data_IF_907223680546
#
_entry.id   IF_907223680546
#
_cell.length_a   1.000
_cell.length_b   1.000
_cell.length_c   1.000
_cell.angle_alpha   90.00
_cell.angle_beta   90.00
_cell.angle_gamma   90.00
#
_symmetry.space_group_name_H-M   'P 1'
#
loop_
_entity.id
_entity.type
_entity.pdbx_description
1 polymer ?
#
# COMPACT_ATOMS: atom_id res chain seq x y z
N UNK A 1 34.87 -10.72 64.00
CA UNK A 1 36.37 -9.59 63.60
C UNK A 1 36.88 -10.16 62.56
N UNK A 2 37.38 -8.73 62.09
CA UNK A 2 38.82 -9.24 61.14
C UNK A 2 38.14 -8.45 59.38
N UNK A 3 38.24 -7.07 59.38
CA UNK A 3 37.94 -6.14 58.30
C UNK A 3 39.12 -7.09 56.93
N UNK A 4 38.39 -6.23 55.50
CA UNK A 4 39.53 -6.18 54.42
C UNK A 4 38.54 -4.20 54.35
N UNK A 5 39.15 -3.30 54.22
CA UNK A 5 39.06 -2.07 53.16
C UNK A 5 40.24 -2.05 52.12
N UNK A 6 39.55 -1.41 51.37
CA UNK A 6 39.92 0.02 50.38
C UNK A 6 39.05 -0.33 49.01
N UNK A 7 38.43 0.85 48.53
CA UNK A 7 38.83 1.97 47.96
C UNK A 7 39.00 2.09 46.84
N UNK A 8 38.95 2.96 45.94
CA UNK A 8 38.85 3.41 43.95
C UNK A 8 38.07 2.86 43.48
N UNK A 9 37.56 3.58 42.71
CA UNK A 9 37.28 5.11 41.99
C UNK A 9 36.13 5.09 41.54
N UNK A 10 35.45 6.48 42.34
CA UNK A 10 34.26 6.86 41.78
C UNK A 10 33.89 7.10 40.16
N UNK A 11 33.32 6.73 39.20
CA UNK A 11 33.20 7.93 38.07
C UNK A 11 31.78 8.95 38.68
N UNK A 12 33.26 10.01 38.71
CA UNK A 12 32.31 11.23 37.87
C UNK A 12 32.12 11.63 36.94
N UNK A 13 31.60 12.11 36.32
CA UNK A 13 30.56 12.69 35.21
C UNK A 13 32.26 12.71 34.42
N UNK A 14 31.89 11.95 33.55
CA UNK A 14 33.00 12.71 32.32
C UNK A 14 31.96 13.58 31.66
N UNK A 15 32.98 15.07 31.43
CA UNK A 15 33.01 16.37 31.11
C UNK A 15 33.54 15.59 29.88
N UNK A 16 32.87 15.21 28.60
CA UNK A 16 33.63 14.91 27.38
C UNK A 16 33.53 16.37 26.67
N UNK A 17 34.29 17.28 27.14
CA UNK A 17 35.03 18.21 26.40
C UNK A 17 35.26 18.22 24.84
N UNK A 18 34.97 17.46 23.78
CA UNK A 18 35.52 17.69 22.86
C UNK A 18 34.54 17.89 21.70
N UNK A 19 34.74 18.54 20.80
CA UNK A 19 34.27 18.93 19.71
C UNK A 19 33.67 18.01 18.86
N UNK A 20 32.53 16.60 19.40
CA UNK A 20 32.08 15.98 18.72
C UNK A 20 30.99 16.30 17.88
N UNK A 21 30.70 16.57 16.32
CA UNK A 21 29.55 16.86 15.64
C UNK A 21 28.61 15.82 16.50
N UNK A 22 27.64 16.68 16.44
CA UNK A 22 26.46 15.61 17.08
C UNK A 22 25.66 14.55 16.39
N UNK A 23 25.86 14.61 14.69
CA UNK A 23 25.51 13.83 13.90
C UNK A 23 26.58 12.59 13.93
N UNK A 24 27.88 12.68 14.15
CA UNK A 24 28.67 11.61 14.17
C UNK A 24 28.40 10.51 15.12
N UNK A 25 27.82 11.12 16.43
CA UNK A 25 27.39 10.05 17.80
C UNK A 25 26.00 9.58 17.15
N UNK A 26 25.16 10.27 16.04
CA UNK A 26 23.83 9.27 16.05
C UNK A 26 24.35 8.64 14.54
N UNK A 27 25.08 8.85 13.99
CA UNK A 27 25.25 8.04 12.82
C UNK A 27 26.21 6.15 13.23
N UNK A 28 26.75 6.64 14.45
CA UNK A 28 27.28 5.64 14.94
C UNK A 28 26.26 4.67 15.68
N UNK A 29 25.00 5.27 16.34
CA UNK A 29 23.95 4.92 16.94
C UNK A 29 22.93 4.03 15.93
N UNK A 30 22.84 4.80 14.74
CA UNK A 30 22.50 4.08 13.67
C UNK A 30 23.32 3.00 12.87
N UNK A 31 24.14 2.97 13.38
CA UNK A 31 25.12 1.88 12.53
C UNK A 31 24.85 0.70 13.73
N UNK A 32 24.85 1.01 15.15
CA UNK A 32 24.75 -0.04 16.05
C UNK A 32 23.39 -1.01 15.94
N UNK A 33 22.41 0.13 15.75
CA UNK A 33 20.98 -0.35 15.99
C UNK A 33 20.85 -0.98 14.34
N UNK A 34 21.14 -0.81 13.49
CA UNK A 34 21.33 -1.61 12.06
C UNK A 34 22.12 -3.13 12.26
N UNK A 35 23.42 -3.10 13.10
CA UNK A 35 24.04 -4.53 13.01
C UNK A 35 23.08 -5.24 13.83
N UNK A 36 21.90 -4.73 15.38
CA UNK A 36 21.17 -5.53 15.98
C UNK A 36 20.37 -5.98 15.29
N UNK A 37 19.64 -5.12 14.36
CA UNK A 37 18.58 -5.47 13.58
C UNK A 37 19.00 -6.99 12.16
N UNK A 38 20.45 -6.93 12.14
CA UNK A 38 20.80 -8.01 11.11
C UNK A 38 21.02 -9.43 11.88
N UNK A 39 21.72 -9.01 13.41
CA UNK A 39 21.18 -10.25 14.47
C UNK A 39 20.21 -10.60 14.39
N UNK A 40 19.16 -10.08 14.77
CA UNK A 40 17.54 -10.32 14.90
C UNK A 40 17.38 -11.39 13.26
N UNK A 41 17.36 -10.53 12.59
CA UNK A 41 16.99 -11.66 11.11
C UNK A 41 18.13 -12.44 10.88
N UNK A 42 19.29 -13.04 11.72
CA UNK A 42 19.54 -14.17 11.30
C UNK A 42 19.19 -14.83 12.59
N UNK A 43 18.81 -14.55 13.62
CA UNK A 43 17.93 -15.62 14.83
C UNK A 43 16.70 -16.26 14.35
N UNK A 44 16.24 -15.12 13.68
CA UNK A 44 14.63 -15.50 12.60
C UNK A 44 15.50 -17.24 12.34
N UNK A 45 15.94 -16.72 11.08
CA UNK A 45 16.48 -17.72 10.50
C UNK A 45 16.80 -18.94 10.91
N UNK A 46 17.48 -18.79 12.11
CA UNK A 46 18.45 -19.76 12.73
C UNK A 46 16.72 -20.63 13.74
N UNK A 47 16.02 -20.07 13.94
CA UNK A 47 14.56 -20.40 14.34
C UNK A 47 13.63 -21.03 13.56
N UNK A 48 13.76 -20.89 12.14
CA UNK A 48 13.29 -21.30 10.57
C UNK A 48 13.73 -22.67 10.89
N UNK A 49 15.38 -22.78 10.78
CA UNK A 49 15.60 -23.84 10.52
C UNK A 49 15.56 -25.00 12.08
N UNK A 50 15.35 -24.49 12.85
CA UNK A 50 15.77 -25.28 14.22
C UNK A 50 14.21 -26.15 14.14
N UNK A 51 14.55 -27.42 13.59
CA UNK A 51 13.66 -28.70 13.28
C UNK A 51 13.02 -29.20 14.70
N UNK A 52 13.85 -29.19 16.29
CA UNK A 52 13.35 -29.98 17.19
C UNK A 52 12.23 -28.71 18.18
N UNK A 53 11.95 -27.06 17.09
CA UNK A 53 10.91 -26.44 18.11
C UNK A 53 9.19 -26.95 17.04
N UNK A 54 8.06 -26.82 17.98
CA UNK A 54 7.31 -26.71 17.63
C UNK A 54 6.44 -25.96 16.51
N UNK A 55 6.08 -26.05 15.93
CA UNK A 55 5.26 -25.03 14.64
C UNK A 55 5.23 -23.64 15.45
N UNK A 56 4.13 -23.56 17.02
CA UNK A 56 3.35 -23.07 17.36
C UNK A 56 4.44 -22.00 18.32
N UNK A 57 5.70 -22.71 18.39
CA UNK A 57 6.32 -22.06 19.17
C UNK A 57 7.32 -21.19 18.76
N UNK A 58 7.83 -21.45 17.30
CA UNK A 58 8.41 -21.03 16.31
C UNK A 58 7.93 -19.74 16.02
N UNK A 59 6.54 -19.89 15.71
CA UNK A 59 5.51 -18.57 15.15
C UNK A 59 5.49 -17.88 16.19
N UNK A 60 5.79 -18.10 17.27
CA UNK A 60 5.72 -16.98 18.35
C UNK A 60 6.71 -15.79 18.76
N UNK A 61 7.88 -17.09 18.29
CA UNK A 61 9.51 -16.32 19.21
C UNK A 61 9.81 -15.92 17.73
N UNK A 62 9.53 -15.91 16.28
CA UNK A 62 9.45 -15.53 14.78
C UNK A 62 8.75 -13.86 14.95
N UNK A 63 7.20 -14.08 15.51
CA UNK A 63 6.77 -12.99 15.83
C UNK A 63 7.44 -12.03 16.86
N UNK A 64 8.08 -12.37 18.04
CA UNK A 64 8.61 -11.64 19.02
C UNK A 64 9.66 -11.10 18.57
N UNK A 65 10.68 -11.72 17.81
CA UNK A 65 11.36 -11.26 17.26
C UNK A 65 11.27 -9.62 15.98
N UNK A 66 10.43 -10.23 15.31
CA UNK A 66 9.94 -9.32 14.05
C UNK A 66 9.39 -8.33 15.00
N UNK A 67 8.49 -8.06 15.62
CA UNK A 67 8.27 -6.74 16.77
C UNK A 67 9.52 -6.35 17.50
N UNK A 68 10.42 -7.05 17.54
CA UNK A 68 11.91 -6.08 18.12
C UNK A 68 12.35 -5.48 17.24
N UNK A 69 12.56 -6.01 15.58
CA UNK A 69 12.86 -5.03 14.50
C UNK A 69 12.43 -4.24 14.25
N UNK A 70 10.91 -4.14 14.23
CA UNK A 70 9.95 -3.10 14.17
C UNK A 70 10.46 -1.84 15.41
N UNK A 71 10.65 -2.14 16.64
CA UNK A 71 10.81 -1.21 17.55
C UNK A 71 12.07 -0.91 17.26
N UNK A 72 13.48 -1.66 16.97
CA UNK A 72 14.83 -0.92 16.22
C UNK A 72 14.83 0.00 15.35
N UNK A 73 13.52 -0.44 14.46
CA UNK A 73 13.15 0.79 12.77
C UNK A 73 12.66 1.84 13.51
N UNK A 74 11.69 1.74 14.51
CA UNK A 74 10.71 3.05 15.02
C UNK A 74 12.30 4.28 15.30
N UNK A 75 12.69 3.62 16.34
CA UNK A 75 14.22 3.83 16.54
C UNK A 75 14.97 4.73 15.75
N UNK A 76 15.35 3.80 14.88
CA UNK A 76 16.27 4.41 13.97
C UNK A 76 15.70 5.79 13.21
N UNK A 77 14.43 5.48 12.46
CA UNK A 77 13.10 6.68 11.83
C UNK A 77 13.02 8.02 12.64
N UNK A 78 13.41 7.39 14.41
CA UNK A 78 13.39 8.84 15.39
C UNK A 78 14.59 9.63 15.34
N UNK A 79 15.86 8.42 15.29
CA UNK A 79 16.99 9.86 15.06
C UNK A 79 17.33 10.17 13.97
N UNK A 80 16.66 9.83 13.04
CA UNK A 80 16.48 10.31 11.84
C UNK A 80 16.06 11.44 11.73
N UNK A 81 14.78 11.38 12.11
CA UNK A 81 13.69 12.71 12.56
C UNK A 81 14.21 13.88 13.14
N UNK A 82 14.90 13.46 14.71
CA UNK A 82 15.69 14.28 15.11
C UNK A 82 17.07 14.86 14.45
N UNK A 83 18.10 13.96 13.58
CA UNK A 83 19.09 14.42 13.34
C UNK A 83 18.51 15.57 12.15
N UNK A 84 17.46 15.70 11.29
CA UNK A 84 16.80 16.30 10.38
C UNK A 84 16.00 17.41 11.01
N UNK A 85 15.47 17.45 12.33
CA UNK A 85 15.37 18.53 12.82
C UNK A 85 16.37 19.29 13.41
N UNK A 86 17.64 19.28 13.58
CA UNK A 86 18.70 19.32 14.51
C UNK A 86 19.41 20.54 13.17
N UNK A 87 19.37 19.77 11.73
CA UNK A 87 19.72 20.28 10.68
C UNK A 87 18.88 21.49 10.60
N UNK A 88 17.30 21.79 10.84
CA UNK A 88 16.93 22.56 10.44
C UNK A 88 17.02 23.82 11.28
N UNK A 89 16.73 23.45 12.83
CA UNK A 89 17.02 24.53 14.13
C UNK A 89 18.68 25.00 14.14
N UNK A 90 19.67 24.23 13.40
CA UNK A 90 20.78 24.90 13.72
C UNK A 90 21.13 25.62 12.14
N UNK A 91 20.46 25.72 11.46
CA UNK A 91 20.23 26.77 10.26
C UNK A 91 19.58 27.93 10.35
N UNK A 92 18.65 27.93 12.03
CA UNK A 92 17.89 29.09 11.97
C UNK A 92 18.06 29.57 13.63
N UNK A 93 19.45 29.40 14.09
CA UNK A 93 20.20 29.78 15.57
C UNK A 93 20.83 30.86 15.29
N UNK A 94 20.76 32.14 14.54
CA UNK A 94 21.57 33.22 14.57
C UNK A 94 20.21 34.53 14.85
N UNK A 95 19.97 34.72 16.27
CA UNK A 95 19.61 35.79 16.34
C UNK A 95 20.90 36.43 16.66
N UNK A 96 20.52 37.87 15.56
CA UNK A 96 21.57 39.04 15.88
C UNK A 96 20.07 40.30 15.58
N UNK A 97 20.25 40.53 16.86
CA UNK A 97 19.22 41.93 17.24
C UNK A 97 20.58 43.20 16.92
N UNK A 98 19.48 43.60 16.08
CA UNK A 98 19.75 45.22 16.26
C UNK A 98 19.64 45.77 14.54
N UNK A 99 18.10 46.87 14.67
CA UNK A 99 18.39 48.15 13.59
C UNK A 99 17.28 47.57 12.43
N UNK A 100 16.06 47.67 12.31
CA UNK A 100 15.17 48.02 11.21
C UNK A 100 15.99 49.39 10.55
N UNK A 101 15.69 48.38 9.14
CA UNK A 101 16.15 49.00 8.19
C UNK A 101 14.77 48.34 6.93
N UNK A 102 13.76 48.71 6.56
CA UNK A 102 13.24 48.27 5.33
C UNK A 102 13.83 48.03 3.87
N UNK A 103 13.94 47.29 3.13
CA UNK A 103 14.30 46.86 1.75
C UNK A 103 15.05 45.92 1.76
N UNK A 104 14.14 44.93 0.40
CA UNK A 104 14.87 44.07 0.03
C UNK A 104 14.49 42.36 -0.48
N UNK A 105 12.79 42.49 -0.49
CA UNK A 105 12.11 41.26 -0.64
C UNK A 105 13.03 40.75 -2.03
N UNK A 106 14.25 39.63 -2.15
CA UNK A 106 14.62 38.77 -3.63
C UNK A 106 15.49 38.09 -2.59
N UNK A 107 15.34 37.17 -2.13
CA UNK A 107 16.07 35.63 -2.10
C UNK A 107 15.37 34.50 -1.57
N UNK A 108 14.05 34.28 -1.10
CA UNK A 108 13.44 33.32 0.07
C UNK A 108 13.13 32.10 -1.58
N UNK A 109 12.87 33.34 -2.66
CA UNK A 109 11.74 32.02 -3.80
C UNK A 109 12.62 30.86 -3.97
N UNK A 110 13.79 30.63 -4.13
CA UNK A 110 14.40 29.46 -4.79
C UNK A 110 14.63 28.19 -3.46
N UNK A 111 14.43 28.48 -2.16
CA UNK A 111 14.33 27.81 -1.02
C UNK A 111 12.67 27.60 -1.10
N UNK A 112 11.43 27.60 -1.60
CA UNK A 112 10.03 27.99 -1.56
C UNK A 112 9.90 26.96 -2.34
N UNK A 113 10.82 27.51 -3.90
CA UNK A 113 10.04 26.41 -5.16
C UNK A 113 10.66 25.50 -4.72
N UNK A 114 12.11 24.87 -4.15
CA UNK A 114 12.71 23.66 -4.54
C UNK A 114 11.88 22.97 -3.11
N UNK A 115 11.65 23.65 -2.17
CA UNK A 115 10.21 22.74 -1.41
C UNK A 115 8.98 22.23 -1.91
N UNK A 116 8.74 23.57 -2.52
CA UNK A 116 7.39 22.67 -3.63
C UNK A 116 7.47 21.48 -4.77
N UNK A 117 9.14 21.88 -5.27
CA UNK A 117 9.29 20.67 -6.21
C UNK A 117 9.57 19.45 -5.27
N UNK A 118 9.84 19.10 -4.02
CA UNK A 118 10.56 18.17 -3.64
C UNK A 118 8.86 17.80 -2.91
N UNK A 119 7.72 18.29 -2.61
CA UNK A 119 6.47 18.32 -1.98
C UNK A 119 6.02 17.26 -3.51
N UNK A 120 5.88 18.18 -4.70
CA UNK A 120 4.83 17.43 -5.72
C UNK A 120 5.97 16.52 -6.44
N UNK A 121 6.84 16.12 -6.06
CA UNK A 121 7.38 15.21 -6.35
C UNK A 121 7.28 14.11 -5.30
N UNK A 122 7.34 14.00 -4.17
CA UNK A 122 6.88 12.97 -2.94
C UNK A 122 5.22 12.98 -2.94
N UNK A 123 4.52 13.68 -3.45
CA UNK A 123 3.01 13.69 -3.52
C UNK A 123 2.52 12.49 -5.00
N UNK A 124 3.11 12.87 -5.87
CA UNK A 124 3.25 11.98 -6.91
C UNK A 124 3.40 10.59 -6.80
N UNK A 125 4.92 10.89 -6.23
CA UNK A 125 5.40 8.90 -6.15
C UNK A 125 4.38 8.15 -4.99
N UNK A 126 3.85 8.97 -4.16
CA UNK A 126 2.61 8.57 -2.81
C UNK A 126 1.33 8.84 -4.32
N UNK A 127 0.77 9.09 -4.74
CA UNK A 127 -0.34 8.56 -5.76
C UNK A 127 -0.34 7.83 -6.58
N UNK A 128 1.17 7.18 -7.16
CA UNK A 128 1.26 6.57 -8.17
C UNK A 128 1.27 5.06 -7.29
N UNK A 129 2.10 5.19 -6.21
CA UNK A 129 1.66 4.10 -5.37
C UNK A 129 0.35 3.56 -4.77
N UNK A 130 -0.34 4.64 -4.00
CA UNK A 130 -2.06 4.63 -3.88
C UNK A 130 -3.31 3.96 -5.22
N UNK A 131 -2.64 4.73 -6.20
CA UNK A 131 -3.09 3.82 -7.51
C UNK A 131 -2.80 2.41 -7.72
N UNK A 132 -1.86 2.34 -7.39
CA UNK A 132 -1.32 0.69 -7.80
C UNK A 132 -1.77 -0.19 -7.12
N UNK A 133 -2.08 0.59 -5.64
CA UNK A 133 -2.38 -0.39 -4.90
C UNK A 133 -4.15 -0.98 -5.35
N UNK A 134 -4.58 0.65 -5.18
CA UNK A 134 -5.91 0.26 -5.79
C UNK A 134 -6.62 -0.65 -6.95
N UNK A 135 -5.52 0.06 -7.81
CA UNK A 135 -5.67 -1.61 -9.25
C UNK A 135 -4.98 -3.42 -8.61
N UNK A 136 -4.47 -3.38 -7.65
CA UNK A 136 -4.02 -4.50 -7.23
C UNK A 136 -5.09 -4.90 -6.33
N UNK A 137 -5.86 -4.11 -5.60
CA UNK A 137 -7.01 -4.63 -4.77
C UNK A 137 -8.07 -5.20 -5.52
N UNK A 138 -8.45 -4.10 -6.50
CA UNK A 138 -9.31 -4.40 -7.85
C UNK A 138 -9.68 -5.59 -8.59
N UNK A 139 -7.85 -6.16 -8.73
CA UNK A 139 -7.17 -7.51 -9.15
C UNK A 139 -8.06 -8.25 -8.49
N UNK A 140 -7.54 -8.42 -6.68
CA UNK A 140 -8.39 -9.26 -5.84
C UNK A 140 -9.60 -9.98 -5.87
N UNK A 141 -10.05 -8.32 -6.20
CA UNK A 141 -11.77 -8.80 -6.03
C UNK A 141 -12.21 -9.64 -6.90
N UNK A 142 -11.88 -9.01 -8.40
CA UNK A 142 -11.88 -10.03 -9.58
C UNK A 142 -11.45 -11.60 -9.60
N UNK A 143 -10.43 -11.93 -8.70
CA UNK A 143 -9.80 -13.01 -8.25
C UNK A 143 -10.85 -13.85 -7.70
N UNK A 144 -11.30 -13.11 -6.52
CA UNK A 144 -12.03 -13.79 -5.26
C UNK A 144 -13.54 -14.32 -6.33
N UNK A 145 -14.07 -13.05 -6.88
CA UNK A 145 -14.97 -13.44 -7.78
C UNK A 145 -15.29 -14.34 -8.89
N UNK A 146 -14.18 -14.34 -9.66
CA UNK A 146 -14.02 -15.59 -9.93
C UNK A 146 -14.28 -17.02 -9.41
N UNK A 147 -13.47 -17.29 -8.55
CA UNK A 147 -13.57 -18.03 -7.77
C UNK A 147 -14.78 -18.57 -6.92
N UNK A 148 -15.71 -17.52 -6.31
CA UNK A 148 -17.03 -18.12 -6.16
C UNK A 148 -17.84 -18.26 -7.04
N UNK A 149 -17.87 -18.00 -8.55
CA UNK A 149 -18.30 -18.33 -9.70
C UNK A 149 -18.09 -19.96 -10.11
N UNK A 150 -16.58 -20.23 -9.68
CA UNK A 150 -16.54 -21.62 -10.03
C UNK A 150 -16.79 -22.60 -9.23
N UNK A 151 -16.69 -22.39 -7.57
CA UNK A 151 -17.31 -22.58 -7.08
C UNK A 151 -18.99 -23.01 -6.65
N UNK A 152 -19.37 -22.25 -7.43
CA UNK A 152 -21.11 -21.83 -7.46
C UNK A 152 -21.13 -23.08 -8.49
N UNK A 153 -20.51 -23.22 -9.65
CA UNK A 153 -20.68 -23.62 -10.48
C UNK A 153 -20.24 -25.10 -10.70
N UNK A 154 -19.59 -25.45 -10.33
CA UNK A 154 -18.99 -26.97 -9.53
C UNK A 154 -19.51 -27.65 -8.61
N UNK A 155 -20.43 -26.92 -7.81
CA UNK A 155 -21.36 -27.48 -7.16
C UNK A 155 -23.12 -27.31 -7.83
N UNK A 156 -23.45 -26.59 -8.50
CA UNK A 156 -24.29 -26.67 -9.33
C UNK A 156 -24.90 -27.42 -10.52
N UNK A 157 -23.42 -28.29 -11.34
CA UNK A 157 -23.45 -28.47 -12.15
C UNK A 157 -23.83 -30.44 -11.82
N UNK A 158 -25.42 -30.49 -12.04
CA UNK A 158 -25.28 -31.75 -11.42
C UNK A 158 -26.50 -32.57 -12.72
N UNK A 159 -25.69 -33.76 -13.23
CA UNK A 159 -25.89 -34.23 -14.22
C UNK A 159 -27.07 -35.69 -13.51
N UNK A 160 -27.39 -35.93 -11.97
CA UNK A 160 -27.90 -36.48 -11.50
C UNK A 160 -28.85 -36.58 -10.87
N UNK A 161 -29.62 -35.29 -10.81
CA UNK A 161 -30.20 -34.53 -9.45
C UNK A 161 -30.40 -35.23 -7.99
N UNK A 162 -28.39 -35.43 -7.44
CA UNK A 162 -28.32 -35.71 -6.08
C UNK A 162 -29.18 -34.83 -4.78
N UNK A 163 -29.93 -35.19 -4.00
CA UNK A 163 -30.79 -34.63 -3.10
C UNK A 163 -30.08 -33.62 -1.75
N UNK A 164 -27.96 -34.69 -1.72
CA UNK A 164 -27.23 -34.28 -0.47
C UNK A 164 -26.23 -32.88 -1.03
N UNK A 165 -26.37 -32.61 -2.02
CA UNK A 165 -25.42 -31.80 -3.04
C UNK A 165 -26.12 -30.45 -2.78
N UNK A 166 -27.69 -30.69 -2.38
CA UNK A 166 -28.04 -29.27 -2.27
C UNK A 166 -27.54 -28.74 -0.84
N UNK A 167 -27.96 -30.11 -0.20
CA UNK A 167 -27.23 -29.82 1.51
C UNK A 167 -26.02 -29.01 1.30
N UNK A 168 -25.10 -29.61 0.43
CA UNK A 168 -23.70 -29.57 0.18
C UNK A 168 -23.52 -27.97 -0.19
N UNK A 169 -24.19 -27.37 -1.51
CA UNK A 169 -24.03 -26.35 -1.33
C UNK A 169 -24.66 -25.38 -0.50
N UNK A 170 -25.68 -25.43 0.16
CA UNK A 170 -25.99 -24.66 1.32
C UNK A 170 -24.79 -24.48 2.09
N UNK A 171 -24.28 -25.67 2.63
CA UNK A 171 -23.19 -25.25 3.62
C UNK A 171 -21.91 -24.63 3.02
N UNK A 172 -21.77 -24.84 1.80
CA UNK A 172 -20.51 -24.57 1.00
C UNK A 172 -20.82 -22.73 1.22
N UNK A 173 -21.99 -22.21 0.80
CA UNK A 173 -22.34 -21.00 0.94
C UNK A 173 -22.15 -20.45 2.27
N UNK A 174 -22.77 -21.17 3.31
CA UNK A 174 -22.72 -20.39 4.76
C UNK A 174 -21.33 -20.05 4.96
N UNK A 175 -20.35 -20.91 4.72
CA UNK A 175 -18.92 -20.81 4.86
C UNK A 175 -17.81 -20.19 3.90
N UNK A 176 -17.99 -21.21 2.82
CA UNK A 176 -16.44 -20.50 2.00
C UNK A 176 -17.26 -18.91 1.27
N UNK A 177 -18.14 -19.50 0.50
CA UNK A 177 -18.63 -18.13 -0.23
C UNK A 177 -19.05 -17.26 0.44
N UNK A 178 -19.76 -17.37 1.75
CA UNK A 178 -20.23 -16.02 2.33
C UNK A 178 -18.86 -15.40 2.82
N UNK A 179 -18.23 -15.60 3.65
CA UNK A 179 -16.36 -15.10 3.98
C UNK A 179 -16.31 -14.50 2.21
N UNK A 180 -16.15 -15.48 1.27
CA UNK A 180 -15.32 -14.84 0.48
C UNK A 180 -15.87 -13.42 0.02
N UNK A 181 -17.10 -13.60 0.20
CA UNK A 181 -18.15 -12.19 -0.39
C UNK A 181 -17.70 -11.04 0.50
N UNK A 182 -17.89 -11.42 2.38
CA UNK A 182 -17.27 -10.38 3.06
C UNK A 182 -16.24 -9.83 2.68
N UNK A 183 -14.95 -10.96 2.02
CA UNK A 183 -13.42 -10.56 2.04
C UNK A 183 -13.95 -9.49 0.81
N UNK A 184 -14.59 -9.68 -0.23
CA UNK A 184 -14.83 -8.80 -0.92
C UNK A 184 -15.63 -7.13 -0.60
N UNK A 185 -16.46 -7.62 0.17
CA UNK A 185 -17.23 -5.87 0.67
C UNK A 185 -15.71 -5.35 1.32
N UNK A 186 -14.82 -5.63 2.17
CA UNK A 186 -13.92 -5.42 2.92
C UNK A 186 -12.96 -4.16 2.02
N UNK A 187 -12.28 -5.42 0.64
CA UNK A 187 -11.65 -5.00 -0.26
C UNK A 187 -12.31 -3.96 -1.07
N UNK A 188 -13.52 -3.70 -1.23
CA UNK A 188 -14.27 -2.66 -1.62
C UNK A 188 -14.50 -1.29 -0.86
N UNK A 189 -14.79 -1.52 0.51
CA UNK A 189 -14.34 -0.46 1.58
C UNK A 189 -12.76 -0.04 1.78
N UNK A 190 -12.00 -1.05 1.36
CA UNK A 190 -10.37 -0.23 1.75
C UNK A 190 -10.07 0.64 -0.12
N UNK A 191 -10.28 0.25 -1.25
CA UNK A 191 -10.33 0.90 -2.34
C UNK A 191 -11.04 2.15 -1.95
N UNK A 192 -12.32 2.21 -1.66
CA UNK A 192 -12.68 3.52 -1.35
C UNK A 192 -12.27 4.52 -0.48
N UNK A 193 -11.68 3.66 0.61
CA UNK A 193 -10.55 5.04 1.33
C UNK A 193 -9.14 5.47 0.90
N UNK A 194 -8.74 4.69 0.04
CA UNK A 194 -7.79 4.99 -0.98
C UNK A 194 -7.97 5.65 -2.27
N UNK A 195 -9.43 5.82 -2.77
CA UNK A 195 -9.85 6.46 -3.73
C UNK A 195 -10.04 8.13 -3.13
N UNK A 196 -10.26 8.14 -1.86
CA UNK A 196 -10.69 9.37 -1.29
C UNK A 196 -9.18 9.64 -0.66
N UNK A 197 -8.57 9.34 -0.47
CA UNK A 197 -6.87 9.84 -0.39
C UNK A 197 -6.76 10.02 -1.51
N UNK A 198 -6.79 9.45 -2.89
CA UNK A 198 -6.14 9.98 -4.00
C UNK A 198 -7.26 11.50 -4.51
N UNK A 199 -8.04 11.44 -4.39
CA UNK A 199 -8.89 13.18 -4.53
C UNK A 199 -8.06 13.77 -3.45
N UNK A 200 -7.96 13.60 -2.37
CA UNK A 200 -7.40 14.69 -1.44
C UNK A 200 -6.11 14.92 -1.82
N UNK A 201 -5.26 14.09 -2.28
CA UNK A 201 -3.80 14.26 -2.52
C UNK A 201 -3.53 15.28 -3.78
N UNK A 202 -4.44 15.19 -4.91
CA UNK A 202 -4.84 15.87 -6.13
C UNK A 202 -5.30 16.61 -5.96
N UNK A 203 -6.33 17.11 -4.74
CA UNK A 203 -6.61 18.49 -4.60
C UNK A 203 -5.55 18.90 -3.78
N UNK A 204 -4.75 18.56 -3.23
CA UNK A 204 -3.42 19.57 -2.26
C UNK A 204 -2.22 20.04 -3.24
N UNK A 205 -2.36 18.75 -4.73
CA UNK A 205 -1.66 19.34 -5.86
C UNK A 205 -1.84 20.50 -6.49
N UNK A 206 -3.79 20.92 -6.31
CA UNK A 206 -4.25 21.69 -7.32
C UNK A 206 -3.98 23.07 -6.65
N UNK A 207 -4.23 22.90 -5.11
CA UNK A 207 -4.06 24.19 -4.27
C UNK A 207 -2.80 24.94 -4.06
N UNK A 208 -1.71 23.44 -4.39
CA UNK A 208 -0.16 24.54 -4.21
C UNK A 208 0.18 25.45 -5.59
N UNK A 209 -0.86 25.04 -6.73
CA UNK A 209 -0.14 25.70 -7.62
C UNK A 209 -1.04 26.90 -7.98
N UNK A 210 -1.91 27.16 -7.07
CA UNK A 210 -2.89 28.35 -7.05
C UNK A 210 -2.05 29.58 -6.44
N UNK A 211 -0.70 28.83 -5.48
CA UNK A 211 0.02 30.03 -5.01
C UNK A 211 1.62 30.53 -5.55
N UNK A 212 1.44 29.38 -7.02
CA UNK A 212 2.75 30.26 -7.82
C UNK A 212 2.22 31.58 -8.43
N UNK A 213 3.49 32.53 -8.30
CA UNK A 213 3.50 33.44 -8.93
C UNK A 213 3.43 33.83 -10.21
N UNK A 214 2.56 33.82 -10.71
CA UNK A 214 2.29 33.78 -12.40
C UNK A 214 3.46 34.53 -12.95
N UNK A 215 4.27 34.37 -13.34
CA UNK A 215 5.44 34.97 -14.67
C UNK A 215 4.62 35.65 -15.49
N UNK A 216 3.83 36.67 -15.37
CA UNK A 216 3.30 37.37 -16.69
C UNK A 216 4.68 38.16 -16.81
N UNK A 217 5.05 37.95 -17.96
CA UNK A 217 5.97 38.89 -18.74
C UNK A 217 6.66 38.36 -20.18
N UNK A 218 5.72 38.46 -21.33
CA UNK A 218 6.27 37.93 -22.24
C UNK A 218 5.21 39.08 -23.65
N UNK A 219 5.97 40.09 -23.90
CA UNK A 219 5.13 41.08 -25.00
C UNK A 219 4.49 40.32 -25.98
N UNK A 220 3.30 40.56 -26.66
CA UNK A 220 2.70 40.87 -27.93
C UNK A 220 3.30 42.04 -28.67
N UNK A 221 3.61 41.56 -30.04
CA UNK A 221 3.07 42.07 -31.06
C UNK A 221 2.54 41.31 -31.88
N UNK A 222 1.98 41.95 -33.11
CA UNK A 222 0.78 42.20 -33.29
C UNK A 222 -0.20 41.84 -34.61
N UNK A 223 -1.63 42.57 -34.66
CA UNK A 223 -2.61 41.93 -35.42
C UNK A 223 -1.65 41.84 -37.25
N UNK A 224 -2.93 41.35 -37.95
CA UNK A 224 -2.72 40.98 -38.99
C UNK A 224 -4.51 40.28 -38.99
N UNK A 225 -5.27 41.08 -39.50
CA UNK A 225 -6.60 40.63 -39.75
C UNK A 225 -6.09 39.96 -41.42
N UNK A 226 -6.89 39.20 -41.62
CA UNK A 226 -7.90 38.67 -42.80
C UNK A 226 -8.29 37.24 -43.18
N UNK A 227 -10.07 37.41 -43.41
CA UNK A 227 -11.02 37.27 -43.72
C UNK A 227 -10.69 35.28 -43.79
N UNK A 228 -11.19 34.13 -43.69
CA UNK A 228 -12.63 34.08 -43.80
C UNK A 228 -12.59 32.54 -44.00
N UNK A 229 -13.94 32.02 -43.86
CA UNK A 229 -15.31 31.94 -44.08
C UNK A 229 -15.84 30.64 -43.58
N UNK A 230 -17.13 30.59 -42.69
CA UNK A 230 -18.16 30.12 -42.78
C UNK A 230 -18.04 28.37 -43.56
N UNK A 231 -18.86 27.26 -43.17
CA UNK A 231 -20.06 26.75 -42.59
C UNK A 231 -20.38 25.90 -42.06
N UNK A 232 -21.47 25.60 -40.91
CA UNK A 232 -22.51 24.27 -40.98
C UNK A 232 -21.87 23.04 -40.51
N UNK A 233 -22.01 22.43 -39.74
CA UNK A 233 -23.17 21.63 -39.54
C UNK A 233 -23.97 20.18 -40.04
N UNK A 234 -23.58 18.78 -39.41
CA UNK A 234 -24.72 18.44 -38.85
C UNK A 234 -24.48 17.29 -38.31
N UNK A 235 -25.32 16.92 -37.58
CA UNK A 235 -25.68 15.82 -36.51
C UNK A 235 -26.13 14.53 -37.38
N UNK A 236 -25.94 13.33 -37.20
CA UNK A 236 -26.66 12.22 -37.45
C UNK A 236 -26.75 11.02 -36.69
N UNK A 237 -27.81 10.65 -35.54
CA UNK A 237 -28.11 9.65 -34.93
C UNK A 237 -28.62 9.11 -36.23
N UNK A 238 -28.64 7.58 -35.97
CA UNK A 238 -29.52 6.64 -36.18
C UNK A 238 -29.55 5.35 -36.09
N UNK A 239 -30.62 4.93 -34.92
CA UNK A 239 -31.36 3.81 -34.09
C UNK A 239 -32.14 3.07 -34.91
N UNK A 240 -32.31 1.78 -34.82
CA UNK A 240 -33.52 1.19 -35.64
C UNK A 240 -32.65 -0.40 -35.79
N UNK A 241 -33.34 -1.29 -34.34
CA UNK A 241 -34.67 -1.37 -33.86
C UNK A 241 -35.22 -2.34 -35.20
N UNK A 242 -35.92 -3.45 -34.81
CA UNK A 242 -36.35 -4.11 -35.22
C UNK A 242 -36.50 -5.59 -34.90
N UNK A 243 -37.09 -6.63 -34.01
CA UNK A 243 -38.01 -8.16 -34.11
C UNK A 243 -38.19 -8.95 -35.03
N UNK A 244 -38.39 -10.07 -35.44
CA UNK A 244 -39.04 -11.09 -34.19
C UNK A 244 -38.72 -12.07 -34.87
N UNK A 245 -38.73 -13.64 -34.29
CA UNK A 245 -39.16 -14.73 -34.02
C UNK A 245 -39.54 -15.78 -35.41
N UNK A 246 -39.10 -16.84 -35.68
CA UNK A 246 -39.75 -18.05 -35.38
C UNK A 246 -39.55 -19.40 -35.69
N UNK A 247 -39.38 -20.71 -34.94
CA UNK A 247 -38.90 -21.68 -35.03
C UNK A 247 -39.75 -22.59 -35.82
N UNK A 248 -38.76 -23.64 -36.05
CA UNK A 248 -38.99 -25.23 -36.42
C UNK A 248 -38.61 -26.31 -36.76
N UNK A 249 -37.80 -27.23 -35.60
CA UNK A 249 -37.95 -28.77 -35.13
C UNK A 249 -37.86 -29.63 -36.93
N UNK A 250 -37.04 -30.79 -35.74
CA UNK A 250 -37.81 -32.32 -36.57
C UNK A 250 -36.84 -33.10 -36.14
N UNK A 251 -36.93 -33.85 -34.41
CA UNK A 251 -37.04 -35.36 -34.97
C UNK A 251 -35.65 -36.16 -34.64
N UNK A 252 -35.23 -36.66 -33.49
CA UNK A 252 -34.93 -37.95 -33.38
C UNK A 252 -34.56 -39.35 -33.91
N UNK A 253 -33.59 -40.31 -33.49
CA UNK A 253 -33.57 -41.47 -32.64
C UNK A 253 -32.65 -41.77 -32.02
N UNK A 254 -32.91 -43.46 -31.45
CA UNK A 254 -31.64 -43.76 -30.00
C UNK A 254 -31.40 -44.56 -30.91
N UNK A 255 -30.40 -45.51 -30.16
CA UNK A 255 -29.26 -46.64 -30.53
C UNK A 255 -29.12 -47.05 -28.91
N UNK A 256 -29.70 -48.35 -28.20
CA UNK A 256 -29.23 -48.73 -27.01
C UNK A 256 -28.02 -49.72 -27.06
N UNK A 257 -27.49 -49.85 -26.47
CA UNK A 257 -26.53 -51.22 -25.86
C UNK A 257 -25.70 -51.35 -24.68
N UNK A 258 -25.03 -52.31 -23.72
CA UNK A 258 -24.25 -52.14 -23.05
C UNK A 258 -23.73 -51.64 -22.14
N UNK A 259 -23.33 -51.75 -20.87
CA UNK A 259 -23.57 -53.28 -19.90
C UNK A 259 -22.14 -53.37 -19.41
N UNK A 260 -21.57 -52.76 -18.23
CA UNK A 260 -20.45 -52.85 -17.27
C UNK A 260 -21.34 -52.51 -15.88
N UNK A 261 -21.40 -53.57 -15.03
CA UNK A 261 -21.42 -53.47 -13.51
C UNK A 261 -20.34 -53.25 -12.95
N UNK A 262 -20.00 -52.51 -11.64
CA UNK A 262 -18.87 -53.00 -10.79
C UNK A 262 -18.96 -53.72 -9.70
N UNK A 263 -18.27 -54.19 -8.88
CA UNK A 263 -18.47 -55.46 -8.25
C UNK A 263 -18.60 -54.67 -6.78
N UNK A 264 -19.49 -55.28 -6.23
CA UNK A 264 -20.57 -55.45 -4.88
C UNK A 264 -19.07 -55.85 -3.81
N UNK A 265 -18.72 -54.78 -2.98
CA UNK A 265 -18.18 -55.08 -1.55
C UNK A 265 -18.84 -55.84 -0.58
N UNK A 266 -18.84 -57.46 -0.01
CA UNK A 266 -19.36 -58.76 0.60
C UNK A 266 -18.62 -57.97 2.25
N UNK A 267 -19.01 -57.30 3.09
CA UNK A 267 -18.57 -56.82 4.54
C UNK A 267 -19.44 -57.95 5.17
N UNK A 268 -18.98 -58.93 5.77
CA UNK A 268 -19.24 -60.28 6.64
C UNK A 268 -19.23 -59.37 7.84
N UNK A 269 -19.93 -59.33 8.65
CA UNK A 269 -19.61 -58.87 10.27
C UNK A 269 -19.11 -60.57 10.96
#
# INVERSE_FOLDING_TARGET
MSSISSISKSPGPIQTNGNQNPAKSRDKEVQSLNNQKAKLSEQIEAVNSNEKLDQKIKQERIQALRTSIQEIDAQIAQIQIEEMQEKINNSQSKPSETQKHEAATETNNTADSMNAVVKNHTTYDHLGKLVGLSKHMEGSIKLLDTEIKKEENWLSDNPHQDSGRSLMLENAEQTVLKSKREQIQDIKATVRGIDNKIDELVSDLNDNKDTSPQVKNAPAPPDSEDKGVKDKSSKSKNKSDTTEVQASNVKTNPVTGAGTVPPSIDVRV
#
